data_IF_524211678770
#
_entry.id   IF_524211678770
#
_cell.length_a   1.000
_cell.length_b   1.000
_cell.length_c   1.000
_cell.angle_alpha   90.00
_cell.angle_beta   90.00
_cell.angle_gamma   90.00
#
_symmetry.space_group_name_H-M   'P 1'
#
loop_
_entity.id
_entity.type
_entity.pdbx_description
1 polymer ?
#
# COMPACT_ATOMS: atom_id res chain seq x y z
N UNK A 1 -0.98 8.99 -3.60
CA UNK A 1 -1.63 8.64 -4.46
C UNK A 1 -1.70 9.28 -5.88
N UNK A 2 -1.80 8.19 -6.76
CA UNK A 2 -1.92 9.12 -7.84
C UNK A 2 -2.97 9.21 -8.82
N UNK A 3 -3.19 10.15 -9.73
CA UNK A 3 -4.34 10.19 -10.84
C UNK A 3 -3.29 10.17 -12.08
N UNK A 4 -3.70 9.43 -12.92
CA UNK A 4 -3.29 9.24 -14.51
C UNK A 4 -3.80 9.28 -15.48
N UNK A 5 -3.90 9.96 -16.58
CA UNK A 5 -4.63 9.62 -17.46
C UNK A 5 -4.58 8.40 -18.59
N UNK A 6 -5.33 8.01 -18.37
CA UNK A 6 -5.35 6.24 -18.60
C UNK A 6 -5.91 6.03 -20.03
N UNK A 7 -4.83 6.63 -21.15
CA UNK A 7 -5.10 6.60 -22.53
C UNK A 7 -5.25 5.40 -23.66
N UNK A 8 -4.52 4.53 -23.14
CA UNK A 8 -4.62 2.73 -23.39
C UNK A 8 -5.82 2.21 -23.15
N UNK A 9 -5.99 2.32 -21.45
CA UNK A 9 -7.28 1.78 -20.72
C UNK A 9 -6.79 1.07 -20.52
N UNK A 10 -5.40 0.70 -19.88
CA UNK A 10 -5.04 -0.67 -19.85
C UNK A 10 -4.48 -0.78 -18.51
N UNK A 11 -5.07 0.10 -17.41
CA UNK A 11 -5.03 0.29 -15.76
C UNK A 11 -3.39 -0.09 -15.46
N UNK A 12 -2.81 0.38 -16.42
CA UNK A 12 -1.09 -0.25 -15.90
C UNK A 12 -0.11 1.56 -15.83
N UNK A 13 -0.32 1.92 -14.50
CA UNK A 13 0.16 3.33 -14.12
C UNK A 13 1.61 2.85 -14.54
N UNK A 14 2.56 1.75 -14.27
CA UNK A 14 4.62 1.15 -14.67
C UNK A 14 4.55 2.40 -15.80
N UNK A 15 3.88 2.22 -16.75
CA UNK A 15 4.26 3.13 -18.01
C UNK A 15 4.14 4.43 -18.09
N UNK A 16 3.94 5.33 -17.14
CA UNK A 16 4.00 6.79 -17.24
C UNK A 16 4.83 6.97 -16.45
N UNK A 17 6.07 8.31 -17.02
CA UNK A 17 7.08 8.65 -16.01
C UNK A 17 6.34 9.91 -14.97
N UNK A 18 7.23 10.04 -13.80
CA UNK A 18 6.61 10.55 -12.54
C UNK A 18 5.75 11.92 -13.43
N UNK A 19 7.06 12.62 -13.88
CA UNK A 19 7.07 14.25 -14.81
C UNK A 19 5.74 14.05 -15.95
N UNK A 20 5.25 13.23 -16.00
CA UNK A 20 4.53 13.37 -16.85
C UNK A 20 3.75 14.27 -16.83
N UNK A 21 2.92 14.66 -17.82
CA UNK A 21 1.63 15.64 -17.77
C UNK A 21 0.57 15.18 -17.73
N UNK A 22 0.67 13.54 -17.65
CA UNK A 22 -0.42 12.39 -17.80
C UNK A 22 -0.53 12.08 -16.69
N UNK A 23 -0.14 12.26 -15.27
CA UNK A 23 0.20 11.89 -13.94
C UNK A 23 -0.28 13.28 -12.94
N UNK A 24 -1.28 12.92 -12.27
CA UNK A 24 -1.16 14.20 -10.96
C UNK A 24 -0.48 13.18 -9.56
N UNK A 25 0.49 13.55 -9.10
CA UNK A 25 0.70 13.06 -7.61
C UNK A 25 -0.07 13.82 -6.76
N UNK A 26 -0.59 12.81 -5.72
CA UNK A 26 -1.41 13.73 -4.68
C UNK A 26 -0.35 13.09 -3.57
N UNK A 27 0.14 13.22 -2.52
CA UNK A 27 0.93 13.54 -1.64
C UNK A 27 -0.05 13.60 -0.30
N UNK A 28 -0.41 12.09 0.46
CA UNK A 28 -1.10 12.18 1.76
C UNK A 28 -0.19 12.52 3.08
N UNK A 29 0.75 13.40 3.07
CA UNK A 29 0.95 14.23 3.61
C UNK A 29 0.54 15.58 3.76
N UNK A 30 -0.11 15.95 2.67
CA UNK A 30 -0.16 17.15 2.52
C UNK A 30 -2.02 17.48 3.11
N UNK A 31 -2.91 15.88 3.23
CA UNK A 31 -3.93 15.72 4.00
C UNK A 31 -3.81 16.49 5.46
N UNK A 32 -4.95 16.98 5.87
CA UNK A 32 -5.44 16.94 7.43
C UNK A 32 -6.18 15.34 7.72
N UNK A 33 -5.32 14.69 8.21
CA UNK A 33 -6.19 13.27 8.62
C UNK A 33 -6.91 13.53 10.45
N UNK A 34 -7.72 13.40 10.61
CA UNK A 34 -8.43 13.70 11.69
C UNK A 34 -9.04 12.27 11.94
N UNK A 35 -9.02 11.33 13.18
CA UNK A 35 -9.90 10.11 13.90
C UNK A 35 -11.10 10.44 13.85
N UNK A 36 -11.71 9.99 12.73
CA UNK A 36 -13.72 9.41 13.08
C UNK A 36 -14.12 8.97 14.78
N UNK A 37 -14.06 9.81 15.42
CA UNK A 37 -14.65 9.75 16.39
C UNK A 37 -15.71 9.35 16.94
N UNK A 38 -17.28 9.06 15.90
CA UNK A 38 -18.22 8.55 15.85
C UNK A 38 -18.49 7.12 16.33
N UNK A 39 -17.36 6.69 15.55
CA UNK A 39 -17.08 5.35 16.43
C UNK A 39 -16.61 4.81 17.32
N UNK A 40 -16.31 5.78 18.51
CA UNK A 40 -15.45 5.47 19.74
C UNK A 40 -16.41 5.38 20.85
N UNK A 41 -17.57 4.58 20.46
CA UNK A 41 -18.91 4.35 21.65
C UNK A 41 -17.70 2.40 21.68
N UNK A 42 -16.81 2.76 22.75
CA UNK A 42 -15.89 1.71 23.35
C UNK A 42 -14.88 1.27 22.57
N UNK A 43 -13.92 1.00 22.88
CA UNK A 43 -12.59 0.84 22.75
C UNK A 43 -12.99 -0.77 22.92
N UNK A 44 -14.20 -1.72 22.75
CA UNK A 44 -14.21 -2.94 22.68
C UNK A 44 -14.10 -3.42 21.42
N UNK A 45 -13.65 -4.71 21.35
CA UNK A 45 -13.84 -5.65 20.14
C UNK A 45 -15.18 -5.96 19.39
N UNK A 46 -16.06 -5.19 19.36
CA UNK A 46 -17.62 -5.42 18.28
C UNK A 46 -16.94 -6.75 17.56
N UNK A 47 -17.76 -8.05 17.63
CA UNK A 47 -17.63 -9.17 17.15
C UNK A 47 -15.70 -9.62 17.11
N UNK A 48 -15.42 -9.73 17.71
CA UNK A 48 -13.93 -9.76 18.11
C UNK A 48 -12.63 -9.17 17.04
N UNK A 49 -13.37 -7.62 16.87
CA UNK A 49 -12.89 -6.61 15.78
C UNK A 49 -12.87 -5.50 16.74
N UNK A 50 -11.07 -4.99 16.60
CA UNK A 50 -11.60 -3.49 16.32
C UNK A 50 -10.69 -2.55 15.78
N UNK A 51 -11.48 -1.72 15.30
CA UNK A 51 -11.65 -0.61 13.76
C UNK A 51 -11.36 0.59 14.47
N UNK A 52 -10.29 1.15 14.02
CA UNK A 52 -9.74 2.69 13.38
C UNK A 52 -10.25 3.36 12.32
N UNK A 53 -10.58 4.69 12.37
CA UNK A 53 -11.37 5.50 11.11
C UNK A 53 -10.36 6.24 10.83
N UNK A 54 -9.39 6.76 10.08
CA UNK A 54 -8.72 8.25 9.81
C UNK A 54 -9.36 9.13 8.58
N UNK A 55 -9.87 10.22 8.85
CA UNK A 55 -10.19 10.92 7.13
C UNK A 55 -9.50 11.91 6.84
N UNK A 56 -8.97 11.56 5.68
CA UNK A 56 -8.21 12.60 5.32
C UNK A 56 -8.66 13.48 4.47
N UNK A 57 -8.81 15.29 4.41
CA UNK A 57 -9.21 15.96 3.72
C UNK A 57 -8.24 16.82 3.00
N UNK A 58 -8.24 17.26 2.33
CA UNK A 58 -7.25 18.65 1.36
C UNK A 58 -7.97 19.42 0.78
N UNK A 59 -7.59 20.21 0.35
CA UNK A 59 -7.79 21.59 -0.66
C UNK A 59 -8.47 20.94 -2.36
N UNK A 60 -7.83 20.14 -2.35
CA UNK A 60 -7.47 19.60 -3.76
C UNK A 60 -8.49 17.77 -3.85
N UNK A 61 -8.68 17.53 -2.64
CA UNK A 61 -9.72 16.52 -2.57
C UNK A 61 -10.93 16.13 -1.39
N UNK A 62 -11.60 16.12 -1.71
CA UNK A 62 -12.85 16.21 -0.65
C UNK A 62 -13.30 14.43 -0.46
N UNK A 63 -12.42 13.85 0.68
CA UNK A 63 -13.09 12.96 1.34
C UNK A 63 -11.90 11.66 1.00
N UNK A 64 -10.77 11.52 1.06
CA UNK A 64 -10.09 9.83 1.81
C UNK A 64 -10.39 9.64 2.91
N UNK A 65 -10.12 8.32 3.14
CA UNK A 65 -10.31 7.66 4.81
C UNK A 65 -9.53 6.91 4.28
N UNK A 66 -8.63 6.22 5.67
CA UNK A 66 -7.81 5.59 6.05
C UNK A 66 -8.63 4.68 6.77
N UNK A 67 -8.62 2.95 6.65
CA UNK A 67 -9.66 2.57 7.99
C UNK A 67 -8.28 1.25 8.35
N UNK A 68 -8.00 1.16 9.80
CA UNK A 68 -7.36 0.18 10.63
C UNK A 68 -8.17 -1.22 11.11
N UNK A 69 -7.83 -1.97 10.98
CA UNK A 69 -8.07 -3.01 11.27
C UNK A 69 -7.57 -4.63 12.16
N UNK A 70 -7.95 -4.54 13.57
CA UNK A 70 -7.44 -5.76 13.78
C UNK A 70 -8.16 -6.70 14.55
N UNK A 71 -7.82 -7.75 14.83
CA UNK A 71 -9.13 -8.90 15.43
C UNK A 71 -7.87 -9.59 17.02
N UNK A 72 -9.03 -10.29 17.79
CA UNK A 72 -8.52 -10.57 18.84
C UNK A 72 -8.72 -12.21 19.06
N UNK A 73 -9.50 -12.78 17.92
CA UNK A 73 -9.43 -14.27 17.44
C UNK A 73 -9.12 -14.48 15.59
N UNK A 74 -8.62 -15.31 15.49
CA UNK A 74 -8.21 -15.69 14.12
C UNK A 74 -10.08 -15.75 13.02
N UNK A 75 -9.91 -15.11 12.47
CA UNK A 75 -10.98 -15.26 11.57
C UNK A 75 -10.95 -14.76 10.18
N UNK A 76 -12.01 -14.86 9.52
CA UNK A 76 -11.92 -14.19 8.24
C UNK A 76 -12.80 -13.11 8.11
N UNK A 77 -12.66 -11.95 7.70
CA UNK A 77 -13.63 -10.31 7.62
C UNK A 77 -15.18 -10.58 6.89
N UNK A 78 -15.85 -10.68 7.44
CA UNK A 78 -17.48 -10.68 6.88
C UNK A 78 -17.61 -10.36 5.43
N UNK A 79 -17.08 -9.19 5.19
CA UNK A 79 -17.51 -7.96 4.12
C UNK A 79 -16.17 -8.86 3.14
N UNK A 80 -16.60 -8.61 1.43
CA UNK A 80 -15.43 -9.22 0.39
C UNK A 80 -13.51 -8.40 1.02
N UNK A 81 -13.07 -8.86 0.17
CA UNK A 81 -12.40 -9.55 0.04
C UNK A 81 -12.36 -11.12 1.40
N UNK A 82 -12.55 -11.07 2.09
CA UNK A 82 -12.86 -11.87 3.21
C UNK A 82 -11.19 -12.21 3.72
N UNK A 83 -10.68 -11.01 3.97
CA UNK A 83 -9.15 -11.31 4.47
C UNK A 83 -9.15 -12.14 5.48
N UNK A 84 -7.92 -12.96 6.07
CA UNK A 84 -7.77 -13.58 7.16
C UNK A 84 -7.34 -12.78 8.03
N UNK A 85 -7.78 -12.63 9.60
CA UNK A 85 -7.01 -11.90 10.61
C UNK A 85 -6.34 -13.62 11.44
N UNK A 86 -5.04 -12.84 12.00
CA UNK A 86 -4.51 -13.36 13.10
C UNK A 86 -4.39 -12.59 14.07
N UNK A 87 -4.60 -12.59 15.16
CA UNK A 87 -4.29 -12.01 16.24
C UNK A 87 -3.29 -12.08 16.82
N UNK A 88 -2.57 -10.41 16.50
CA UNK A 88 -1.03 -10.29 16.91
C UNK A 88 -0.31 -10.48 15.76
N UNK A 89 -0.58 -11.08 14.37
CA UNK A 89 -0.06 -11.38 13.60
C UNK A 89 -0.28 -9.83 12.35
N UNK A 90 -1.79 -9.89 12.57
CA UNK A 90 -1.76 -9.17 10.79
C UNK A 90 -2.71 -7.84 11.56
N UNK A 91 -2.57 -7.05 10.96
CA UNK A 91 -3.59 -5.68 11.04
C UNK A 91 -3.76 -5.80 9.42
N UNK A 92 -5.36 -5.37 9.20
CA UNK A 92 -6.11 -5.23 8.01
C UNK A 92 -6.24 -3.66 8.08
N UNK A 93 -5.54 -2.78 6.52
CA UNK A 93 -5.70 -1.23 6.17
C UNK A 93 -6.70 -1.34 4.97
N UNK A 94 -7.60 -0.82 5.02
CA UNK A 94 -8.88 -0.30 4.09
C UNK A 94 -8.28 0.77 3.52
N UNK A 95 -7.87 1.62 2.48
CA UNK A 95 -8.16 2.84 1.91
C UNK A 95 -9.46 3.07 0.89
N UNK A 96 -10.03 3.98 1.00
CA UNK A 96 -11.01 4.40 0.76
C UNK A 96 -10.94 5.87 0.23
N UNK A 97 -11.63 6.05 -1.32
CA UNK A 97 -11.15 7.00 -1.62
C UNK A 97 -12.92 7.36 -2.32
N UNK A 98 -13.51 8.70 -1.59
CA UNK A 98 -14.96 8.63 -1.93
C UNK A 98 -15.26 10.53 -2.92
N UNK A 99 -15.79 10.52 -4.09
CA UNK A 99 -15.70 11.62 -4.31
C UNK A 99 -14.26 12.10 -4.73
N UNK A 100 -13.18 11.47 -5.42
CA UNK A 100 -12.00 12.19 -6.01
C UNK A 100 -12.63 13.06 -7.00
N UNK A 101 -11.99 14.30 -7.63
CA UNK A 101 -11.91 14.98 -8.42
C UNK A 101 -11.29 14.76 -9.82
N UNK A 102 -11.74 14.02 -10.63
CA UNK A 102 -11.09 14.08 -11.90
C UNK A 102 -10.30 15.16 -12.98
N UNK A 103 -9.21 15.27 -13.03
CA UNK A 103 -8.39 16.24 -14.03
C UNK A 103 -8.30 15.90 -15.39
N UNK A 104 -8.43 14.26 -15.52
CA UNK A 104 -8.53 14.01 -17.35
C UNK A 104 -9.76 13.46 -17.62
N UNK A 105 -10.03 12.80 -18.61
CA UNK A 105 -10.84 12.66 -19.63
C UNK A 105 -10.55 10.79 -19.25
N UNK A 106 -9.92 10.55 -19.81
CA UNK A 106 -9.69 8.86 -18.83
C UNK A 106 -8.83 9.07 -17.76
N UNK A 107 -9.25 9.77 -16.49
CA UNK A 107 -9.51 9.46 -15.00
C UNK A 107 -9.07 8.36 -14.51
N UNK A 108 -7.36 7.77 -13.92
CA UNK A 108 -7.15 6.56 -13.06
C UNK A 108 -6.66 6.79 -12.23
N UNK A 109 -6.96 6.10 -10.81
CA UNK A 109 -6.36 6.31 -9.58
C UNK A 109 -5.64 5.21 -9.25
N UNK A 110 -4.59 5.51 -8.34
CA UNK A 110 -3.83 4.35 -7.56
C UNK A 110 -2.79 4.68 -6.53
N UNK A 111 -2.27 3.87 -5.79
CA UNK A 111 -1.22 4.40 -4.80
C UNK A 111 -0.03 3.65 -4.99
N UNK A 112 0.82 4.37 -4.37
CA UNK A 112 2.58 4.29 -4.22
C UNK A 112 2.05 3.24 -3.07
N UNK A 113 2.89 2.25 -2.71
CA UNK A 113 2.63 1.98 -1.33
C UNK A 113 4.52 1.65 -1.80
N UNK A 114 4.95 1.78 -0.19
CA UNK A 114 6.57 2.20 0.30
C UNK A 114 6.77 1.16 1.14
N UNK A 115 7.41 0.05 0.72
CA UNK A 115 7.24 -1.17 2.00
C UNK A 115 9.05 -0.70 1.85
N UNK A 116 9.28 -1.11 3.20
CA UNK A 116 10.70 -1.17 3.96
C UNK A 116 10.69 -2.06 5.31
N UNK A 117 11.99 -2.84 4.94
CA UNK A 117 12.62 -3.92 5.50
C UNK A 117 13.61 -3.88 6.24
N UNK A 118 14.40 -4.70 7.08
CA UNK A 118 15.85 -4.86 7.68
C UNK A 118 16.98 -5.67 6.39
N UNK A 119 16.36 -6.20 6.13
CA UNK A 119 16.91 -6.82 4.30
C UNK A 119 18.02 -5.81 3.80
N UNK A 120 19.22 -6.13 3.85
CA UNK A 120 19.50 -4.64 2.32
C UNK A 120 19.50 -5.66 1.49
N UNK A 121 18.72 -4.16 0.19
CA UNK A 121 18.42 -5.00 -0.93
C UNK A 121 19.60 -4.45 -2.04
N UNK A 122 19.67 -5.14 -3.07
CA UNK A 122 20.67 -4.08 -4.06
C UNK A 122 19.81 -3.41 -4.73
N UNK A 123 20.49 -2.22 -5.90
CA UNK A 123 19.16 -1.39 -6.67
C UNK A 123 18.35 -2.29 -7.46
N UNK A 124 19.06 -3.21 -8.04
CA UNK A 124 17.79 -4.18 -9.14
C UNK A 124 17.54 -4.92 -7.92
N UNK A 125 17.61 -5.37 -6.78
CA UNK A 125 16.84 -6.81 -6.40
C UNK A 125 15.56 -6.02 -6.49
N UNK A 126 14.58 -7.07 -6.07
CA UNK A 126 12.98 -6.86 -5.19
C UNK A 126 12.84 -7.41 -4.47
N UNK A 127 11.29 -7.36 -3.16
CA UNK A 127 11.10 -8.05 -2.98
C UNK A 127 10.40 -9.27 -3.05
N UNK A 128 10.69 -10.50 -2.89
CA UNK A 128 10.26 -11.98 -3.36
C UNK A 128 8.38 -11.26 -3.13
N UNK A 129 7.93 -11.77 -4.33
CA UNK A 129 6.45 -12.11 -4.51
C UNK A 129 5.88 -13.30 -4.41
N UNK A 130 5.00 -14.06 -3.82
CA UNK A 130 4.42 -15.36 -4.31
C UNK A 130 2.69 -14.75 -4.05
N UNK A 131 2.39 -15.06 -5.23
CA UNK A 131 0.89 -15.06 -5.24
C UNK A 131 0.49 -13.66 -5.12
N UNK A 132 -0.18 -13.78 -3.93
CA UNK A 132 -0.62 -12.39 -3.44
C UNK A 132 0.18 -11.73 -2.06
N UNK A 133 1.31 -12.28 -1.95
CA UNK A 133 1.82 -12.23 -0.78
C UNK A 133 3.38 -11.41 -1.29
N UNK A 134 3.84 -10.30 -0.82
CA UNK A 134 5.01 -10.03 -0.99
C UNK A 134 5.97 -9.74 0.54
N UNK A 135 6.79 -10.85 0.64
CA UNK A 135 7.84 -11.11 1.45
C UNK A 135 8.65 -10.32 1.40
N UNK A 136 9.05 -9.41 2.64
CA UNK A 136 9.56 -8.30 2.96
C UNK A 136 10.71 -8.70 3.85
N UNK A 137 11.21 -9.84 4.12
CA UNK A 137 12.53 -10.14 4.47
C UNK A 137 13.15 -11.06 3.40
N UNK A 138 12.78 -11.24 2.48
CA UNK A 138 13.41 -12.40 1.26
C UNK A 138 13.73 -11.82 0.27
N UNK A 139 14.48 -11.84 -0.83
CA UNK A 139 14.92 -11.12 -1.98
C UNK A 139 14.88 -12.04 -3.45
N UNK A 140 14.18 -11.77 -4.03
CA UNK A 140 14.36 -12.66 -5.24
C UNK A 140 15.44 -13.86 -5.99
N UNK A 141 17.06 -12.28 -5.84
CA UNK A 141 18.27 -12.87 -5.90
C UNK A 141 18.26 -14.58 -5.02
N UNK A 142 17.86 -14.35 -3.91
CA UNK A 142 18.50 -15.26 -2.62
C UNK A 142 17.50 -16.84 -3.11
N UNK A 143 17.02 -16.40 -3.83
CA UNK A 143 16.21 -17.97 -4.51
C UNK A 143 17.26 -18.97 -5.42
N UNK A 144 17.69 -17.88 -6.40
CA UNK A 144 18.81 -18.49 -7.62
C UNK A 144 19.64 -18.84 -7.27
N UNK A 145 20.56 -18.51 -5.91
CA UNK A 145 21.58 -18.74 -5.44
C UNK A 145 21.39 -20.14 -4.60
N UNK A 146 21.47 -21.51 -4.99
CA UNK A 146 21.48 -22.71 -4.06
C UNK A 146 22.92 -22.45 -3.16
N UNK A 147 23.41 -21.42 -3.16
CA UNK A 147 24.59 -21.00 -2.04
C UNK A 147 24.05 -20.47 -0.35
N UNK A 148 24.47 -21.89 0.36
CA UNK A 148 24.35 -21.30 1.61
C UNK A 148 25.22 -19.74 2.14
N UNK A 149 24.28 -18.56 2.71
CA UNK A 149 25.32 -18.06 3.69
C UNK A 149 24.23 -16.71 3.61
N UNK A 150 23.69 -16.66 4.83
CA UNK A 150 23.21 -15.34 5.60
C UNK A 150 21.48 -15.58 5.84
N UNK A 151 21.52 -16.12 6.96
CA UNK A 151 20.30 -16.05 7.80
C UNK A 151 19.05 -17.17 7.17
N UNK A 152 19.60 -18.73 7.31
CA UNK A 152 18.34 -19.68 7.84
C UNK A 152 18.04 -19.87 9.32
N UNK A 153 18.65 -18.78 9.81
CA UNK A 153 18.19 -18.78 10.99
C UNK A 153 17.10 -18.15 11.77
N UNK A 154 16.12 -17.39 11.47
CA UNK A 154 14.68 -16.66 11.67
C UNK A 154 13.95 -17.67 12.17
N UNK A 155 13.72 -17.68 13.21
CA UNK A 155 12.72 -18.56 14.15
C UNK A 155 11.51 -17.91 13.71
N UNK A 156 11.15 -16.97 13.47
CA UNK A 156 9.98 -15.88 13.13
C UNK A 156 10.35 -15.82 11.57
N UNK A 157 8.48 -16.50 10.71
CA UNK A 157 8.38 -16.38 9.77
C UNK A 157 8.78 -15.03 8.82
N UNK A 158 9.24 -14.87 7.69
CA UNK A 158 9.53 -13.26 7.45
C UNK A 158 8.30 -12.10 7.52
N UNK A 159 8.30 -11.01 7.88
CA UNK A 159 6.84 -10.15 7.58
C UNK A 159 6.41 -10.22 6.19
N UNK A 160 4.89 -9.90 5.80
CA UNK A 160 4.43 -10.10 4.54
C UNK A 160 3.39 -8.99 4.46
N UNK A 161 3.02 -8.38 3.01
CA UNK A 161 2.02 -7.67 2.31
C UNK A 161 1.19 -8.17 2.02
N UNK A 162 -0.30 -8.78 2.39
CA UNK A 162 -1.45 -9.95 1.37
C UNK A 162 -2.06 -8.28 0.55
N UNK A 163 -1.86 -8.84 -0.34
CA UNK A 163 -2.54 -7.55 -1.07
C UNK A 163 -3.79 -8.43 -2.26
N UNK A 164 -4.97 -8.36 -1.95
CA UNK A 164 -5.86 -8.77 -2.91
C UNK A 164 -6.18 -8.27 -4.17
N UNK A 165 -6.81 -8.75 -5.23
CA UNK A 165 -6.28 -8.15 -6.92
C UNK A 165 -7.67 -7.49 -6.60
N UNK A 166 -8.52 -7.03 -5.86
CA UNK A 166 -9.75 -6.65 -5.92
C UNK A 166 -10.14 -5.54 -4.79
N UNK A 167 -10.36 -4.35 -5.86
CA UNK A 167 -11.52 -3.28 -4.90
C UNK A 167 -12.52 -2.97 -5.40
N UNK A 168 -13.61 -2.32 -4.47
CA UNK A 168 -15.16 -2.06 -4.60
C UNK A 168 -15.18 -0.70 -4.87
N UNK A 169 -16.60 -0.59 -5.69
CA UNK A 169 -17.52 0.64 -6.15
C UNK A 169 -18.10 1.21 -5.11
N UNK A 170 -18.66 0.50 -3.75
CA UNK A 170 -19.45 0.25 -3.31
C UNK A 170 -18.51 -0.21 -1.50
N UNK A 171 -18.93 0.32 -0.57
CA UNK A 171 -18.44 0.27 0.67
C UNK A 171 -19.08 -0.61 1.31
N UNK A 172 -20.46 -0.96 1.44
CA UNK A 172 -21.60 -1.67 1.97
C UNK A 172 -22.32 -3.15 1.25
N UNK A 173 -22.08 -2.74 -0.71
CA UNK A 173 -22.11 -4.08 -0.97
C UNK A 173 -20.88 -4.41 -1.66
N UNK A 174 -19.76 -4.69 -1.01
CA UNK A 174 -18.87 -5.22 -1.67
C UNK A 174 -18.97 -6.62 -2.09
N UNK A 175 -19.43 -6.76 -3.65
CA UNK A 175 -19.65 -7.99 -4.05
C UNK A 175 -18.94 -8.46 -5.29
N UNK A 176 -18.72 -9.33 -5.75
CA UNK A 176 -18.15 -9.49 -7.29
C UNK A 176 -18.97 -8.79 -8.35
N UNK A 177 -19.90 -8.60 -8.22
CA UNK A 177 -20.30 -7.80 -9.68
C UNK A 177 -20.10 -6.00 -9.43
N UNK A 178 -20.03 -5.58 -7.97
CA UNK A 178 -19.33 -3.91 -7.60
C UNK A 178 -17.51 -4.62 -7.63
N UNK A 179 -17.08 -5.55 -7.57
CA UNK A 179 -15.84 -5.59 -7.87
C UNK A 179 -14.96 -5.04 -9.34
N UNK A 180 -13.91 -4.83 -9.02
CA UNK A 180 -12.77 -4.19 -10.05
C UNK A 180 -11.64 -4.56 -9.68
N UNK A 181 -11.18 -4.85 -10.85
CA UNK A 181 -9.06 -5.41 -11.02
C UNK A 181 -8.38 -4.27 -10.02
N UNK A 182 -7.27 -5.00 -9.80
CA UNK A 182 -6.29 -4.42 -8.82
C UNK A 182 -4.88 -4.43 -9.04
N UNK A 183 -4.64 -3.54 -10.34
CA UNK A 183 -3.73 -4.21 -10.93
C UNK A 183 -2.32 -3.69 -10.41
N UNK A 184 -1.65 -4.57 -9.62
CA UNK A 184 -0.23 -4.07 -9.19
C UNK A 184 1.14 -4.42 -10.40
N UNK A 185 1.61 -3.00 -9.92
CA UNK A 185 2.94 -2.69 -10.80
C UNK A 185 4.21 -4.00 -10.75
N UNK A 186 4.20 -4.20 -12.53
CA UNK A 186 5.22 -5.55 -12.63
C UNK A 186 6.31 -5.79 -11.59
N UNK A 187 7.07 -4.22 -11.77
CA UNK A 187 8.13 -4.02 -10.77
C UNK A 187 8.16 -3.43 -9.45
N UNK A 188 8.95 -3.05 -9.00
CA UNK A 188 9.00 -2.56 -7.53
C UNK A 188 10.15 -1.58 -7.72
N UNK A 189 9.80 -0.47 -7.80
CA UNK A 189 10.92 0.89 -7.84
C UNK A 189 11.58 0.94 -7.13
N UNK A 190 12.82 1.89 -7.27
CA UNK A 190 13.67 1.93 -6.07
C UNK A 190 12.85 3.51 -5.71
N UNK A 191 13.18 4.13 -4.49
CA UNK A 191 12.63 5.35 -3.86
C UNK A 191 14.32 6.26 -4.24
N UNK A 192 14.06 7.07 -5.40
CA UNK A 192 14.76 7.85 -6.12
C UNK A 192 15.26 9.28 -4.67
N UNK A 193 14.60 9.40 -4.26
CA UNK A 193 14.66 10.44 -2.99
C UNK A 193 14.00 10.04 -1.50
N UNK A 194 15.21 10.25 -0.60
CA UNK A 194 14.72 9.58 0.56
C UNK A 194 14.12 10.99 1.63
N UNK A 195 14.19 12.07 1.50
CA UNK A 195 13.50 13.15 1.77
C UNK A 195 12.17 12.72 2.55
N UNK A 196 11.03 12.17 1.47
CA UNK A 196 9.87 11.37 1.96
C UNK A 196 10.07 10.88 3.40
N UNK A 197 11.02 9.61 3.15
CA UNK A 197 10.98 9.05 4.20
C UNK A 197 11.17 9.78 5.63
N UNK A 198 11.89 10.71 5.49
CA UNK A 198 12.42 11.64 6.63
C UNK A 198 11.25 11.83 7.92
N UNK A 199 10.36 11.78 6.97
CA UNK A 199 9.41 12.52 8.16
C UNK A 199 7.95 11.00 8.07
N UNK A 200 7.87 10.42 8.05
CA UNK A 200 7.53 9.04 8.28
C UNK A 200 8.00 9.18 9.68
N UNK A 201 6.72 8.42 10.80
CA UNK A 201 6.92 7.62 11.73
C UNK A 201 8.31 6.30 11.53
N UNK A 202 8.66 5.72 10.66
CA UNK A 202 9.86 4.57 10.02
C UNK A 202 11.36 5.21 10.68
N UNK A 203 11.00 6.81 10.11
CA UNK A 203 12.48 7.16 9.97
C UNK A 203 12.86 7.09 11.29
N UNK A 204 12.33 7.08 12.25
CA UNK A 204 12.59 7.43 14.11
C UNK A 204 13.81 6.10 14.13
N UNK A 205 12.73 5.13 13.88
CA UNK A 205 13.50 3.75 13.95
C UNK A 205 14.52 2.89 13.02
N UNK A 206 15.01 3.41 12.09
CA UNK A 206 15.80 3.28 10.86
C UNK A 206 16.51 4.45 10.39
N UNK A 207 16.80 5.62 11.27
CA UNK A 207 17.72 7.21 10.67
C UNK A 207 18.95 6.94 9.71
N UNK A 208 19.89 5.81 11.35
CA UNK A 208 21.25 5.63 11.34
C UNK A 208 21.20 4.67 9.63
N UNK A 209 20.44 3.84 9.63
CA UNK A 209 20.36 2.99 8.38
C UNK A 209 19.95 3.63 7.05
N UNK A 210 19.30 4.81 7.02
CA UNK A 210 18.25 6.02 5.93
C UNK A 210 19.19 6.49 4.99
N UNK A 211 20.28 7.23 5.94
CA UNK A 211 21.45 7.66 5.77
C UNK A 211 23.13 7.77 5.78
N UNK A 212 23.57 6.23 4.63
CA UNK A 212 24.98 5.98 4.56
C UNK A 212 25.94 7.01 4.64
N UNK A 213 25.65 8.39 4.23
CA UNK A 213 26.65 9.09 4.38
C UNK A 213 26.60 10.26 5.81
N UNK A 214 26.27 10.20 6.77
CA UNK A 214 26.42 10.32 8.30
C UNK A 214 27.85 9.75 8.38
N UNK A 215 29.03 10.70 8.41
CA UNK A 215 30.53 10.49 8.67
C UNK A 215 30.64 9.41 10.25
N UNK A 216 29.45 9.26 10.39
CA UNK A 216 29.40 8.17 11.77
C UNK A 216 29.69 6.50 11.18
N UNK A 217 30.54 6.42 11.43
CA UNK A 217 31.32 4.92 11.18
C UNK A 217 30.31 3.89 11.85
N UNK A 218 29.27 3.04 10.93
CA UNK A 218 27.86 2.87 11.19
C UNK A 218 28.06 1.83 10.60
N UNK A 219 28.92 0.61 10.65
CA UNK A 219 29.09 -0.71 9.94
C UNK A 219 27.30 -1.33 9.71
N UNK A 220 26.41 -0.71 9.86
CA UNK A 220 25.20 -1.04 9.33
C UNK A 220 24.84 -0.67 8.51
N UNK A 221 24.40 -2.12 7.44
CA UNK A 221 24.29 -2.17 6.11
C UNK A 221 22.70 -1.16 6.15
N UNK A 222 22.34 -0.68 4.91
CA UNK A 222 21.04 0.02 4.46
C UNK A 222 20.09 -0.66 4.34
N UNK A 223 18.52 -0.12 4.65
CA UNK A 223 17.56 -0.86 5.00
C UNK A 223 16.86 -0.81 3.31
N UNK A 224 16.35 -1.94 3.10
CA UNK A 224 15.66 -2.22 1.82
C UNK A 224 14.17 -1.52 1.77
N UNK A 225 14.56 -0.81 0.47
CA UNK A 225 12.97 0.13 0.28
C UNK A 225 12.77 -0.01 -0.82
N UNK A 226 11.01 -0.45 -1.36
CA UNK A 226 10.77 -0.49 -2.65
C UNK A 226 9.34 -0.12 -2.59
N UNK A 227 9.35 0.21 -3.86
CA UNK A 227 7.94 1.17 -4.41
C UNK A 227 6.96 0.09 -5.21
N UNK A 228 5.75 -0.29 -4.55
CA UNK A 228 4.68 -0.53 -5.55
C UNK A 228 3.98 0.61 -6.23
N UNK A 229 3.47 0.04 -7.59
CA UNK A 229 2.42 0.79 -7.87
C UNK A 229 1.34 0.04 -7.98
N UNK A 230 0.19 0.39 -7.28
CA UNK A 230 -1.13 -0.33 -7.43
C UNK A 230 -2.55 0.50 -8.47
N UNK A 231 -2.85 -0.27 -9.31
CA UNK A 231 -3.54 0.86 -10.07
C UNK A 231 -4.95 0.01 -10.07
N UNK A 232 -6.39 0.86 -9.78
CA UNK A 232 -7.70 0.71 -9.45
C UNK A 232 -8.10 0.81 -10.87
N UNK A 233 -9.27 -0.48 -10.95
CA UNK A 233 -9.97 -0.70 -12.02
C UNK A 233 -9.76 -1.66 -13.28
N UNK A 234 -10.88 -1.94 -13.98
CA UNK A 234 -11.12 -2.72 -15.36
C UNK A 234 -9.93 -2.17 -16.06
N UNK A 235 -9.55 -2.67 -17.16
CA UNK A 235 -9.71 -2.25 -18.73
C UNK A 235 -11.28 -1.85 -19.53
N UNK A 236 -11.47 -0.73 -19.66
CA UNK A 236 -12.64 -0.43 -20.41
C UNK A 236 -14.01 0.22 -19.27
N UNK A 237 -13.81 0.34 -18.36
CA UNK A 237 -15.06 0.08 -17.34
C UNK A 237 -15.41 1.57 -17.37
N UNK A 238 -14.25 2.52 -17.27
CA UNK A 238 -14.37 4.02 -16.72
C UNK A 238 -15.05 4.40 -15.12
N UNK A 239 -14.29 3.22 -14.42
CA UNK A 239 -15.49 2.66 -12.96
C UNK A 239 -15.63 3.83 -12.23
N UNK A 240 -14.43 4.58 -12.09
CA UNK A 240 -14.69 5.92 -10.92
C UNK A 240 -15.15 6.77 -11.55
N UNK A 241 -14.87 7.08 -12.67
CA UNK A 241 -16.34 8.42 -13.54
C UNK A 241 -17.52 8.13 -13.31
N UNK A 242 -17.92 6.73 -13.12
CA UNK A 242 -19.45 6.31 -12.63
C UNK A 242 -19.38 5.97 -11.35
N UNK A 243 -18.48 5.54 -10.65
CA UNK A 243 -18.78 5.34 -9.31
C UNK A 243 -18.56 6.48 -8.73
N UNK A 244 -17.87 7.18 -8.79
CA UNK A 244 -16.86 8.24 -7.78
C UNK A 244 -16.46 7.80 -6.38
N UNK A 245 -16.00 6.32 -6.60
CA UNK A 245 -15.96 5.27 -5.66
C UNK A 245 -14.93 4.62 -5.63
N UNK A 246 -14.10 4.39 -4.28
CA UNK A 246 -13.42 2.72 -4.51
C UNK A 246 -12.72 2.64 -3.22
N UNK A 247 -12.97 1.64 -2.49
CA UNK A 247 -12.56 0.63 -1.57
C UNK A 247 -11.89 -0.33 -1.99
N UNK A 248 -10.38 -0.61 -1.62
CA UNK A 248 -9.90 -1.58 -1.31
C UNK A 248 -9.03 -2.21 -0.19
#
# INVERSE_FOLDING_TARGET
MFEYNDLSDDVNMSIYPQNSDQIRIHHLNEYNWKRNSNNDSSLFFENNLFEITYNGSSPKLTSSYEQFRISNTTQHHKDMPHLLFKPGWIIQFDILFNNLTSNFNQSRFGLQLMMMSNLTLDPTEEFRKEMTNILLDESVSKMNNNAEQYSRNSTHPSAFLQIKPACFIDNHLRTVQNSRYVHNGKHQDILQNNKIINYSFRSIFCADRLNPNSNNDTSLKPIGIRLLNVSFGTSTDGFYAKSKFIVW
#
